data_IF_731184307929
#
_entry.id   IF_731184307929
#
_cell.length_a   1.000
_cell.length_b   1.000
_cell.length_c   1.000
_cell.angle_alpha   90.00
_cell.angle_beta   90.00
_cell.angle_gamma   90.00
#
_symmetry.space_group_name_H-M   'P 1'
#
loop_
_entity.id
_entity.type
_entity.pdbx_description
1 polymer ?
#
# COMPACT_ATOMS: atom_id res chain seq x y z
N UNK A 1 6.98 5.39 -26.36
CA UNK A 1 7.38 6.05 -24.75
C UNK A 1 6.61 6.33 -24.21
N UNK A 2 6.05 5.14 -23.20
CA UNK A 2 5.10 5.00 -22.87
C UNK A 2 5.34 4.23 -21.06
N UNK A 3 5.87 3.84 -21.04
CA UNK A 3 5.95 2.53 -19.76
C UNK A 3 7.18 3.52 -18.84
N UNK A 4 7.79 4.73 -18.89
CA UNK A 4 8.52 5.42 -18.38
C UNK A 4 7.67 6.30 -17.19
N UNK A 5 6.12 6.37 -17.12
CA UNK A 5 5.12 6.91 -16.07
C UNK A 5 4.88 5.95 -15.03
N UNK A 6 4.77 4.51 -15.32
CA UNK A 6 4.12 3.56 -13.93
C UNK A 6 5.01 3.16 -12.80
N UNK A 7 6.39 3.71 -13.39
CA UNK A 7 7.30 3.30 -12.20
C UNK A 7 7.67 4.26 -11.04
N UNK A 8 7.07 5.60 -12.10
CA UNK A 8 7.24 6.68 -10.68
C UNK A 8 6.08 6.82 -10.26
N UNK A 9 4.77 6.70 -11.02
CA UNK A 9 3.61 6.77 -10.48
C UNK A 9 3.50 5.60 -9.12
N UNK A 10 3.90 4.50 -9.25
CA UNK A 10 4.04 3.34 -8.23
C UNK A 10 4.84 3.70 -6.98
N UNK A 11 6.22 4.57 -7.07
CA UNK A 11 6.40 5.22 -6.04
C UNK A 11 5.78 6.11 -4.96
N UNK A 12 5.26 6.97 -6.16
CA UNK A 12 4.38 8.19 -5.37
C UNK A 12 3.06 7.61 -4.53
N UNK A 13 2.46 6.80 -5.12
CA UNK A 13 1.50 5.94 -4.84
C UNK A 13 2.16 5.34 -3.28
N UNK A 14 2.89 4.52 -3.17
CA UNK A 14 3.90 4.57 -2.10
C UNK A 14 4.03 5.13 -0.91
N UNK A 15 4.52 5.84 -1.45
CA UNK A 15 4.51 7.09 -0.21
C UNK A 15 3.40 7.87 0.20
N UNK A 16 2.33 8.55 -0.07
CA UNK A 16 1.27 8.63 -0.32
C UNK A 16 1.08 7.58 0.81
N UNK A 17 0.51 6.59 0.26
CA UNK A 17 0.12 5.09 1.33
C UNK A 17 0.49 5.24 2.19
N UNK A 18 1.91 5.26 2.34
CA UNK A 18 2.47 4.99 3.43
C UNK A 18 2.21 6.22 4.49
N UNK A 19 2.31 7.44 4.23
CA UNK A 19 1.98 8.52 4.80
C UNK A 19 0.58 8.43 5.56
N UNK A 20 -0.12 7.94 4.47
CA UNK A 20 -1.92 8.05 5.11
C UNK A 20 -1.77 7.12 6.71
N UNK A 21 -1.42 5.80 5.88
CA UNK A 21 -1.11 4.51 7.16
C UNK A 21 -0.77 5.11 8.40
N UNK A 22 0.58 5.98 8.34
CA UNK A 22 1.90 6.36 9.36
C UNK A 22 0.72 7.21 10.09
N UNK A 23 0.10 8.35 9.54
CA UNK A 23 -0.75 9.44 10.20
C UNK A 23 -1.92 8.80 11.02
N UNK A 24 -2.64 7.51 10.79
CA UNK A 24 -2.99 6.77 11.23
C UNK A 24 -4.74 7.48 11.27
N UNK A 25 -5.18 7.86 9.92
CA UNK A 25 -6.07 8.70 9.06
C UNK A 25 -6.82 7.32 9.16
N UNK A 26 -6.58 6.05 8.96
CA UNK A 26 -7.17 4.78 8.34
C UNK A 26 -7.61 4.55 9.95
N UNK A 27 -9.25 4.41 9.52
CA UNK A 27 -9.81 4.22 10.94
C UNK A 27 -10.40 2.55 10.66
N UNK A 28 -9.15 1.90 9.97
CA UNK A 28 -9.32 0.79 9.89
C UNK A 28 -8.85 -0.61 10.88
N UNK A 29 -9.68 -1.16 11.37
CA UNK A 29 -9.31 -2.02 12.81
C UNK A 29 -7.84 -3.02 11.85
N UNK A 30 -8.32 -3.46 11.25
CA UNK A 30 -7.37 -4.19 9.87
C UNK A 30 -6.07 -4.00 9.70
N UNK A 31 -6.14 -2.34 9.28
CA UNK A 31 -4.82 -1.90 8.87
C UNK A 31 -4.33 -0.98 10.48
N UNK A 32 -3.55 -1.93 11.36
CA UNK A 32 -3.21 -1.24 12.64
C UNK A 32 -1.83 -0.54 12.16
N UNK A 33 -1.58 0.74 13.23
CA UNK A 33 -0.42 1.60 12.68
C UNK A 33 1.04 0.70 12.69
N UNK A 34 0.67 -0.59 12.57
CA UNK A 34 2.07 -0.40 12.51
C UNK A 34 2.56 -1.39 11.14
N UNK A 35 1.58 -1.08 9.96
CA UNK A 35 1.46 -1.75 8.73
C UNK A 35 2.79 -0.84 7.72
N UNK A 36 3.47 -1.36 7.49
CA UNK A 36 4.37 -1.01 6.75
C UNK A 36 4.15 -1.84 4.58
N UNK A 37 4.07 -0.54 3.74
CA UNK A 37 4.08 -1.12 2.31
C UNK A 37 5.25 -1.55 2.14
N UNK A 38 5.41 -2.04 1.51
CA UNK A 38 6.93 -2.93 0.90
C UNK A 38 6.84 -2.37 -0.47
N UNK A 39 5.55 -2.90 -1.50
CA UNK A 39 5.36 -2.80 -2.63
C UNK A 39 4.37 -1.99 -3.16
N UNK A 40 4.27 -1.24 -4.13
CA UNK A 40 2.44 -0.94 -4.72
C UNK A 40 3.06 -1.49 -6.58
N UNK A 41 2.02 -2.14 -6.76
CA UNK A 41 2.30 -2.56 -8.29
C UNK A 41 0.95 -2.01 -9.33
N UNK A 42 0.60 -1.17 -9.81
CA UNK A 42 -0.27 -0.91 -10.24
C UNK A 42 -0.54 -1.12 -11.82
N UNK A 43 -1.89 -1.53 -12.17
CA UNK A 43 -2.08 -2.14 -13.33
C UNK A 43 -2.01 -1.14 -14.29
N UNK A 44 -2.30 -1.79 -15.76
CA UNK A 44 -1.96 -1.03 -16.58
C UNK A 44 -2.94 0.28 -17.34
N UNK A 45 -3.94 -0.51 -16.96
CA UNK A 45 -5.40 -0.08 -17.12
C UNK A 45 -5.58 1.13 -15.91
N UNK A 46 -4.73 1.58 -14.81
CA UNK A 46 -4.67 2.02 -13.47
C UNK A 46 -5.84 1.69 -12.66
N UNK A 47 -6.50 0.90 -12.84
CA UNK A 47 -8.21 0.61 -12.27
C UNK A 47 -8.02 -0.15 -11.02
N UNK A 48 -6.91 -0.60 -11.25
CA UNK A 48 -6.59 -1.57 -9.75
C UNK A 48 -5.04 -1.38 -9.62
N UNK A 49 -4.88 -1.64 -8.13
CA UNK A 49 -3.14 -1.63 -7.40
C UNK A 49 -3.45 -2.81 -6.61
N UNK A 50 -1.93 -3.59 -6.82
CA UNK A 50 -2.09 -4.77 -5.66
C UNK A 50 -0.87 -3.87 -4.52
N UNK A 51 -1.41 -3.72 -3.45
CA UNK A 51 -0.13 -3.41 -2.20
C UNK A 51 -0.08 -4.15 -1.42
N UNK A 52 1.36 -4.72 -1.30
CA UNK A 52 2.08 -5.64 -0.76
C UNK A 52 2.47 -4.77 1.20
N UNK A 53 1.60 -5.28 1.78
CA UNK A 53 1.59 -4.55 3.13
C UNK A 53 2.72 -6.02 4.13
N UNK A 54 3.23 -5.23 4.91
CA UNK A 54 4.02 -6.32 6.26
C UNK A 54 3.68 -5.29 7.45
N UNK A 55 2.74 -6.41 8.47
CA UNK A 55 2.68 -5.90 9.86
C UNK A 55 3.92 -6.59 10.65
N UNK A 56 4.34 -5.68 12.03
CA UNK A 56 5.03 -6.42 12.48
C UNK A 56 4.35 -6.88 13.75
N UNK A 57 2.83 -7.01 13.91
CA UNK A 57 1.95 -7.92 14.96
C UNK A 57 1.56 -9.23 13.97
N UNK A 58 2.14 -10.11 14.95
CA UNK A 58 1.89 -11.56 14.23
C UNK A 58 0.45 -12.01 13.58
N UNK A 59 0.65 -12.85 12.54
CA UNK A 59 -0.72 -13.25 11.93
C UNK A 59 -2.25 -13.48 12.48
N UNK A 60 -2.59 -12.85 13.50
CA UNK A 60 -3.84 -12.41 14.03
C UNK A 60 -4.52 -11.63 13.99
N UNK A 61 -4.01 -10.37 13.01
CA UNK A 61 -5.06 -9.09 12.55
C UNK A 61 -4.96 -9.27 10.89
N UNK A 62 -4.24 -9.77 10.36
CA UNK A 62 -4.71 -9.84 8.43
C UNK A 62 -5.41 -10.66 7.89
N UNK A 63 -6.85 -10.35 8.37
CA UNK A 63 -8.21 -11.10 7.56
C UNK A 63 -7.32 -11.58 5.90
N UNK A 64 -6.65 -12.61 5.55
CA UNK A 64 -6.53 -13.04 4.12
C UNK A 64 -8.09 -12.66 4.04
N UNK A 65 -7.97 -11.91 2.71
CA UNK A 65 -9.10 -11.69 1.75
C UNK A 65 -8.45 -11.61 0.41
#
# INVERSE_FOLDING_TARGET
MGQYRIPRLNDQLRDEISQLILRSEIKDPRVSTFLTINRVEVSNDLRYAKVYVSSFLADAQVEKG
#
